data_IF_719804494003
#
_entry.id   IF_719804494003
#
_cell.length_a   1.000
_cell.length_b   1.000
_cell.length_c   1.000
_cell.angle_alpha   90.00
_cell.angle_beta   90.00
_cell.angle_gamma   90.00
#
_symmetry.space_group_name_H-M   'P 1'
#
loop_
_entity.id
_entity.type
_entity.pdbx_description
1 polymer ?
#
# COMPACT_ATOMS: atom_id res chain seq x y z
N UNK A 1 3.18 -18.91 -8.41
CA UNK A 1 4.22 -18.86 -7.13
C UNK A 1 5.20 -20.21 -6.67
N UNK A 2 6.08 -20.10 -6.04
CA UNK A 2 6.98 -20.99 -5.77
C UNK A 2 7.73 -20.72 -4.87
N UNK A 3 8.29 -21.98 -3.86
CA UNK A 3 9.19 -21.77 -3.06
C UNK A 3 10.82 -22.45 -3.07
N UNK A 4 11.75 -21.95 -1.89
CA UNK A 4 13.11 -21.62 -2.20
C UNK A 4 14.15 -23.41 -1.86
N UNK A 5 13.17 -24.28 -1.74
CA UNK A 5 13.64 -25.59 -1.40
C UNK A 5 13.21 -26.38 -2.96
N UNK A 6 13.18 -25.71 -3.98
CA UNK A 6 12.41 -26.35 -5.54
C UNK A 6 11.34 -25.30 -5.63
N UNK A 7 11.00 -24.69 -6.33
CA UNK A 7 9.99 -24.17 -6.63
C UNK A 7 8.22 -24.33 -6.55
N UNK A 8 7.88 -24.15 -5.43
CA UNK A 8 6.36 -24.32 -5.12
C UNK A 8 5.26 -23.90 -5.62
N UNK A 9 4.46 -24.09 -6.55
CA UNK A 9 3.17 -23.56 -6.92
C UNK A 9 2.35 -23.71 -5.91
N UNK A 10 1.59 -22.28 -5.49
CA UNK A 10 0.79 -22.15 -4.57
C UNK A 10 -0.99 -21.62 -4.73
N UNK A 11 -1.59 -22.20 -4.10
CA UNK A 11 -3.43 -21.64 -4.74
C UNK A 11 -4.11 -21.39 -3.74
N UNK A 12 -4.64 -20.36 -3.21
CA UNK A 12 -5.91 -20.23 -2.22
C UNK A 12 -6.64 -21.26 -2.45
N UNK A 13 -7.20 -21.77 -0.95
CA UNK A 13 -8.55 -22.79 -0.77
C UNK A 13 -9.09 -22.06 0.92
N UNK A 14 -10.14 -22.26 0.93
CA UNK A 14 -10.91 -22.12 2.19
C UNK A 14 -10.17 -20.65 2.79
N UNK A 15 -9.91 -19.73 2.48
CA UNK A 15 -9.18 -18.40 2.79
C UNK A 15 -7.96 -18.65 3.51
N UNK A 16 -7.30 -19.82 3.26
CA UNK A 16 -5.67 -20.02 3.54
C UNK A 16 -4.51 -20.28 2.23
N UNK A 17 -3.89 -19.92 2.11
CA UNK A 17 -2.64 -20.07 0.89
C UNK A 17 -2.38 -21.67 1.34
N UNK A 18 -2.03 -22.87 0.28
CA UNK A 18 -1.53 -24.15 0.21
C UNK A 18 -0.76 -23.94 -1.10
N UNK A 19 0.42 -25.39 -0.76
CA UNK A 19 1.10 -25.50 -1.90
C UNK A 19 0.27 -26.44 -2.44
N UNK A 20 0.52 -26.13 -3.76
CA UNK A 20 -0.20 -27.27 -4.91
C UNK A 20 0.06 -28.68 -4.84
N UNK A 21 1.44 -29.18 -4.24
CA UNK A 21 1.81 -30.12 -4.10
C UNK A 21 1.43 -30.54 -2.56
N UNK A 22 1.09 -29.69 -1.60
CA UNK A 22 0.40 -30.36 -0.37
C UNK A 22 -0.76 -29.36 -0.03
N UNK A 23 -1.82 -29.39 -0.45
CA UNK A 23 -3.34 -28.41 -0.15
C UNK A 23 -3.68 -29.41 1.00
N UNK A 24 -2.75 -29.80 2.21
CA UNK A 24 -3.51 -30.07 3.44
C UNK A 24 -2.92 -29.22 4.66
N UNK A 25 -1.69 -28.62 4.16
CA UNK A 25 -0.79 -27.64 5.04
C UNK A 25 -1.03 -26.15 4.89
N UNK A 26 -1.86 -25.77 5.82
CA UNK A 26 -1.88 -23.80 5.03
C UNK A 26 -0.72 -23.16 5.37
N UNK A 27 0.06 -22.40 4.21
CA UNK A 27 1.00 -21.63 4.43
C UNK A 27 0.85 -20.00 5.48
N UNK A 28 -0.36 -19.80 5.24
CA UNK A 28 -0.84 -18.59 5.79
C UNK A 28 -2.33 -18.40 5.21
N UNK A 29 -2.68 -17.32 6.10
CA UNK A 29 -4.15 -16.79 5.57
C UNK A 29 -3.57 -15.93 4.14
N UNK A 30 -4.51 -15.93 3.41
CA UNK A 30 -4.98 -15.36 2.28
C UNK A 30 -5.02 -13.92 2.44
N UNK A 31 -5.93 -13.74 3.47
CA UNK A 31 -6.33 -12.04 4.15
C UNK A 31 -4.86 -11.20 4.51
N UNK A 32 -3.79 -12.15 4.78
CA UNK A 32 -2.82 -10.98 5.38
C UNK A 32 -1.55 -11.15 4.53
N UNK A 33 -1.91 -11.03 2.99
CA UNK A 33 -0.80 -10.90 1.97
C UNK A 33 -1.30 -10.07 0.82
N UNK A 34 -0.74 -9.05 0.48
CA UNK A 34 -0.75 -8.25 -0.53
C UNK A 34 -0.26 -8.73 -2.01
N UNK A 35 -0.97 -9.18 -3.13
CA UNK A 35 -0.78 -9.69 -4.30
C UNK A 35 -0.43 -8.76 -5.36
N UNK A 36 1.11 -8.96 -5.35
CA UNK A 36 1.33 -7.62 -6.61
C UNK A 36 1.58 -8.09 -8.14
N UNK A 37 2.90 -9.31 -7.96
CA UNK A 37 3.71 -9.97 -9.16
C UNK A 37 3.14 -11.48 -9.85
N UNK A 38 2.74 -11.82 -8.68
CA UNK A 38 2.23 -13.29 -8.61
C UNK A 38 3.74 -13.95 -8.25
N UNK A 39 4.40 -13.25 -7.68
CA UNK A 39 5.89 -14.22 -7.51
C UNK A 39 6.26 -14.04 -5.85
N UNK A 40 6.20 -15.33 -5.81
CA UNK A 40 5.80 -15.88 -4.09
C UNK A 40 7.43 -16.84 -3.73
N UNK A 41 8.68 -16.70 -4.20
CA UNK A 41 9.59 -17.41 -4.26
C UNK A 41 10.14 -16.46 -3.08
N UNK A 42 10.01 -15.40 -3.19
CA UNK A 42 11.12 -14.35 -2.17
C UNK A 42 10.09 -13.41 -2.02
N UNK A 43 9.25 -13.09 -0.83
CA UNK A 43 8.10 -11.99 -0.32
C UNK A 43 9.09 -10.45 -0.04
N UNK A 44 8.40 -9.32 -0.77
CA UNK A 44 9.12 -8.06 -0.63
C UNK A 44 8.39 -7.09 -0.15
N UNK A 45 8.74 -6.93 0.53
CA UNK A 45 7.68 -5.42 1.44
C UNK A 45 7.13 -4.87 0.64
N UNK A 46 5.93 -4.40 0.85
CA UNK A 46 5.18 -3.19 0.03
C UNK A 46 4.90 -1.99 0.98
N UNK A 47 4.91 -1.01 0.36
CA UNK A 47 4.42 0.15 1.35
C UNK A 47 3.13 0.67 0.66
N UNK A 48 1.32 0.56 1.47
CA UNK A 48 -0.19 0.53 1.09
C UNK A 48 -0.56 1.69 1.82
N UNK A 49 -1.68 2.30 1.04
CA UNK A 49 -2.32 2.77 1.80
C UNK A 49 -3.92 2.04 2.11
N UNK A 50 -4.28 1.53 3.51
CA UNK A 50 -5.09 1.53 3.79
C UNK A 50 -5.33 -0.14 3.67
N UNK A 51 -3.97 -1.44 3.79
CA UNK A 51 -3.90 -2.61 3.67
C UNK A 51 -4.54 -3.11 2.30
N UNK A 52 -4.22 -1.94 0.98
CA UNK A 52 -4.41 -2.25 -0.34
C UNK A 52 -3.47 -1.95 -1.28
N UNK A 53 -3.55 -2.60 -2.33
CA UNK A 53 -2.31 -2.59 -3.95
C UNK A 53 -3.28 -2.99 -4.83
N UNK A 54 -3.73 -2.42 -5.79
CA UNK A 54 -3.56 -0.13 -5.37
C UNK A 54 -4.16 0.08 -4.09
N UNK A 55 -4.10 1.34 -3.94
CA UNK A 55 -4.56 2.13 -2.98
C UNK A 55 -5.98 1.83 -3.12
N UNK A 56 -6.69 2.86 -2.19
CA UNK A 56 -8.24 3.04 -2.27
C UNK A 56 -8.48 4.24 -3.62
N UNK A 57 -8.89 4.16 -4.73
CA UNK A 57 -9.66 5.23 -5.68
C UNK A 57 -9.93 6.38 -4.81
N UNK A 58 -9.74 7.57 -4.62
CA UNK A 58 -10.98 9.41 -4.40
C UNK A 58 -11.35 9.23 -5.64
N UNK A 59 -12.85 9.25 -5.72
CA UNK A 59 -13.74 9.58 -6.91
C UNK A 59 -14.12 10.87 -6.55
N UNK A 60 -14.13 11.74 -7.20
CA UNK A 60 -15.24 13.24 -6.81
C UNK A 60 -15.11 14.19 -8.29
N UNK A 61 -15.86 15.18 -8.12
CA UNK A 61 -16.74 15.80 -8.74
C UNK A 61 -15.74 16.86 -9.13
N UNK A 62 -15.90 17.37 -10.42
CA UNK A 62 -14.83 19.10 -10.24
C UNK A 62 -15.32 20.24 -9.64
N UNK A 63 -14.67 20.68 -9.15
CA UNK A 63 -15.02 21.70 -8.05
C UNK A 63 -15.47 21.04 -6.38
N UNK A 64 -15.09 19.90 -6.46
CA UNK A 64 -15.21 19.29 -5.05
C UNK A 64 -14.15 19.35 -4.21
N UNK A 65 -14.51 20.05 -3.07
CA UNK A 65 -13.25 19.65 -2.18
C UNK A 65 -13.00 18.19 -1.44
N UNK A 66 -11.47 18.26 -1.30
CA UNK A 66 -11.44 16.76 -0.90
C UNK A 66 -10.63 16.77 0.45
N UNK A 67 -10.89 16.44 1.33
CA UNK A 67 -9.83 16.39 2.39
C UNK A 67 -9.49 14.72 2.90
N UNK A 68 -8.37 14.58 2.48
CA UNK A 68 -7.21 13.33 3.46
C UNK A 68 -6.36 13.42 4.42
N UNK A 69 -6.93 12.39 5.47
CA UNK A 69 -5.87 12.47 6.52
C UNK A 69 -4.97 11.47 6.23
N UNK A 70 -3.91 11.63 6.28
CA UNK A 70 -2.81 10.41 6.09
C UNK A 70 -2.38 10.27 7.40
N UNK A 71 -2.22 8.96 7.96
CA UNK A 71 -1.95 8.51 8.92
C UNK A 71 -0.50 7.60 8.88
N UNK A 72 0.89 8.47 8.89
CA UNK A 72 2.08 7.35 8.61
C UNK A 72 2.35 6.15 10.06
N UNK A 73 1.85 4.61 9.61
CA UNK A 73 1.79 3.45 10.02
C UNK A 73 3.18 2.71 10.05
N UNK A 74 3.96 3.54 9.30
CA UNK A 74 5.57 3.16 9.24
C UNK A 74 6.46 3.17 10.55
N UNK A 75 7.53 2.37 10.50
CA UNK A 75 8.08 2.57 11.93
C UNK A 75 9.21 3.54 12.12
N UNK A 76 10.02 3.34 10.95
CA UNK A 76 11.26 4.18 10.71
C UNK A 76 10.97 5.24 9.01
N UNK A 77 10.37 5.52 8.86
CA UNK A 77 10.51 6.31 7.26
C UNK A 77 9.17 7.37 7.12
N UNK A 78 9.67 8.62 7.21
CA UNK A 78 8.67 9.78 6.73
C UNK A 78 8.17 8.95 5.33
N UNK A 79 7.09 10.11 5.63
CA UNK A 79 5.95 9.85 3.85
C UNK A 79 5.32 10.79 3.49
N UNK A 80 5.52 11.38 2.44
CA UNK A 80 4.19 12.75 1.80
C UNK A 80 3.47 11.47 1.12
N UNK A 81 2.18 12.04 0.59
CA UNK A 81 1.28 11.44 -0.62
C UNK A 81 1.65 12.73 -1.61
N UNK A 82 1.86 12.69 -3.54
CA UNK A 82 1.79 13.27 -3.85
C UNK A 82 0.16 13.39 -4.79
N UNK A 83 -0.34 14.32 -5.09
CA UNK A 83 -1.72 14.26 -5.65
C UNK A 83 -1.60 14.68 -7.12
N UNK A 84 -1.11 13.70 -8.06
CA UNK A 84 -0.54 13.81 -9.57
C UNK A 84 -1.54 14.64 -10.45
N UNK A 85 -1.18 15.15 -11.13
CA UNK A 85 -2.19 16.36 -11.89
C UNK A 85 -2.63 17.05 -11.12
N UNK A 86 -3.05 17.39 -9.87
CA UNK A 86 -3.53 18.42 -9.31
C UNK A 86 -2.97 19.47 -9.14
N UNK A 87 -4.06 20.76 -9.65
CA UNK A 87 -2.69 22.43 -9.85
C UNK A 87 -2.25 22.41 -8.45
N UNK A 88 -2.92 22.49 -7.27
CA UNK A 88 -2.84 22.95 -6.21
C UNK A 88 -2.45 24.74 -6.05
N UNK A 89 -3.42 25.35 -7.03
CA UNK A 89 -3.47 26.67 -7.20
C UNK A 89 -4.36 27.17 -5.63
N UNK A 90 -3.24 28.12 -4.84
CA UNK A 90 -3.37 28.49 -4.02
C UNK A 90 -3.21 27.68 -2.67
N UNK A 91 -2.89 26.14 -2.76
CA UNK A 91 -2.65 25.42 -1.46
C UNK A 91 -1.30 24.57 -1.63
N UNK A 92 -0.73 25.39 -2.40
CA UNK A 92 0.77 24.35 -2.46
C UNK A 92 1.36 23.89 -1.54
N UNK A 93 1.33 24.02 -0.20
CA UNK A 93 1.33 23.10 0.67
C UNK A 93 0.67 21.91 0.66
N UNK A 94 -0.21 21.34 -0.33
CA UNK A 94 -0.84 20.67 -0.03
C UNK A 94 -0.41 19.16 -1.12
N UNK A 95 0.46 20.24 -1.46
CA UNK A 95 1.32 19.25 -3.28
C UNK A 95 1.74 17.71 -2.32
N UNK A 96 2.26 17.85 -1.73
CA UNK A 96 2.79 16.66 -0.88
C UNK A 96 4.48 16.21 -1.22
N UNK A 97 5.49 17.34 -2.03
CA UNK A 97 7.09 17.05 -2.38
C UNK A 97 7.36 17.36 -0.95
N UNK A 98 7.77 16.33 -0.36
CA UNK A 98 9.14 15.92 0.69
C UNK A 98 10.01 16.90 0.21
N UNK A 99 10.15 18.08 1.46
CA UNK A 99 11.28 18.82 1.36
C UNK A 99 11.30 19.90 0.39
N UNK A 100 10.31 20.17 -0.29
CA UNK A 100 10.07 21.25 -1.31
C UNK A 100 8.99 22.25 -0.45
N UNK A 101 7.65 22.08 -0.41
CA UNK A 101 6.64 21.81 0.00
C UNK A 101 6.09 21.94 1.24
N UNK A 102 6.65 20.53 1.67
CA UNK A 102 6.23 20.34 3.40
C UNK A 102 7.57 19.08 4.08
N UNK A 103 7.32 19.10 5.31
CA UNK A 103 8.98 18.21 5.53
C UNK A 103 7.42 16.33 5.69
N UNK A 104 8.60 15.59 5.70
CA UNK A 104 7.79 14.38 5.71
C UNK A 104 6.69 14.08 6.75
N UNK A 105 5.69 13.25 6.71
CA UNK A 105 4.98 12.71 7.90
C UNK A 105 5.81 11.59 8.47
N UNK A 106 6.33 12.05 9.48
CA UNK A 106 7.09 11.36 11.03
C UNK A 106 6.38 10.25 11.33
N UNK A 107 6.80 8.61 11.40
CA UNK A 107 6.67 7.65 12.17
C UNK A 107 5.42 8.03 13.16
N UNK A 108 4.78 7.75 12.69
CA UNK A 108 2.85 7.62 14.26
C UNK A 108 2.28 8.76 14.03
N UNK A 109 2.85 9.99 13.04
CA UNK A 109 1.84 10.85 12.91
C UNK A 109 1.21 11.17 12.11
N UNK A 110 0.35 12.20 12.21
CA UNK A 110 -0.79 12.51 10.60
C UNK A 110 -0.21 13.45 10.16
N UNK A 111 -0.69 14.20 9.17
CA UNK A 111 -1.38 15.39 8.07
C UNK A 111 -2.22 15.39 7.34
N UNK A 112 -3.04 16.29 7.27
CA UNK A 112 -4.84 17.00 6.64
C UNK A 112 -3.99 17.53 5.44
N UNK A 113 -3.99 16.50 4.08
CA UNK A 113 -4.29 17.62 3.06
C UNK A 113 -5.75 18.32 3.03
N UNK A 114 -5.91 19.38 2.30
CA UNK A 114 -7.58 19.67 2.27
C UNK A 114 -7.09 20.80 0.25
#
# INVERSE_FOLDING_TARGET
MMNENGKRLVKPKNGQLYDIGDLNTPLGNVSDIIQADGYYQNPRLVIVANNSLPGPTINVTEGQKVKVKVINKLLSEGVTVHWHGVVQKNTNFMDGVSFINQCPISPGSSFTYE
#
